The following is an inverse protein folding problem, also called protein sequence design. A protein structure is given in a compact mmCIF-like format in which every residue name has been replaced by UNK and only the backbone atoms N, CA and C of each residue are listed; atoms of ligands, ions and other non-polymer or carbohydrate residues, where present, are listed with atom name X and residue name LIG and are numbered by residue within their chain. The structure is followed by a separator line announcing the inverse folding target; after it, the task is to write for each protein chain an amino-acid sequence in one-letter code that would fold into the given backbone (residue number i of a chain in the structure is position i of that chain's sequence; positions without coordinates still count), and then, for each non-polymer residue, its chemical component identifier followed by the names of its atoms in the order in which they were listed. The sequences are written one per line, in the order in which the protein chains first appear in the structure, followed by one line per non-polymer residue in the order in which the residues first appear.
data_IF_394205730429
#
_entry.id   IF_394205730429
#
_cell.length_a   1.000
_cell.length_b   1.000
_cell.length_c   1.000
_cell.angle_alpha   90.00
_cell.angle_beta   90.00
_cell.angle_gamma   90.00
#
_symmetry.space_group_name_H-M   'P 1'
#
loop_
_entity.id
_entity.type
_entity.pdbx_description
1 polymer ?
#
# COMPACT_ATOMS: atom_id res chain seq x y z
N UNK A 1 40.78 49.44 18.10
CA UNK A 1 39.56 48.40 18.53
C UNK A 1 39.98 47.39 17.91
N UNK A 2 40.37 46.19 18.37
CA UNK A 2 40.05 45.12 17.38
C UNK A 2 39.21 43.59 18.52
N UNK A 3 38.13 42.88 17.52
CA UNK A 3 37.25 42.54 18.17
C UNK A 3 37.90 40.89 17.29
N UNK A 4 37.93 40.08 18.78
CA UNK A 4 38.57 38.75 18.16
C UNK A 4 37.08 38.17 18.30
N UNK A 5 36.80 37.44 17.16
CA UNK A 5 35.84 36.49 17.14
C UNK A 5 36.00 34.92 17.20
N UNK A 6 35.97 34.62 18.32
CA UNK A 6 35.36 33.19 18.82
C UNK A 6 35.02 32.28 18.31
N UNK A 7 35.40 31.62 17.05
CA UNK A 7 34.62 30.44 16.45
C UNK A 7 34.75 29.03 17.24
N UNK A 8 33.63 29.10 18.11
CA UNK A 8 33.28 27.45 18.70
C UNK A 8 33.01 26.41 17.87
N UNK A 9 34.22 25.43 17.94
CA UNK A 9 33.71 23.94 17.18
C UNK A 9 33.02 23.48 17.92
N UNK A 10 31.92 22.91 17.99
CA UNK A 10 30.77 22.31 18.28
C UNK A 10 31.41 20.58 17.63
N UNK A 11 32.14 19.73 18.52
CA UNK A 11 32.89 18.04 18.50
C UNK A 11 30.89 17.60 18.28
N UNK A 12 30.42 17.47 17.26
CA UNK A 12 29.64 16.23 17.33
C UNK A 12 29.95 14.65 17.57
N UNK A 13 30.03 14.31 18.79
CA UNK A 13 30.21 12.88 19.58
C UNK A 13 29.39 12.33 19.14
N UNK A 14 29.07 11.21 17.87
CA UNK A 14 28.53 9.84 17.34
C UNK A 14 28.71 9.13 18.14
N UNK A 15 28.36 8.94 19.31
CA UNK A 15 27.83 7.47 20.40
C UNK A 15 27.35 6.59 19.93
N UNK A 16 27.99 5.72 18.61
CA UNK A 16 27.39 4.51 18.11
C UNK A 16 26.90 3.14 19.57
N UNK A 17 25.49 3.41 20.05
CA UNK A 17 25.03 2.21 20.78
C UNK A 17 24.87 1.36 19.96
N UNK A 18 25.91 0.25 19.84
CA UNK A 18 25.28 -1.08 19.43
C UNK A 18 24.64 -1.73 20.81
N UNK A 19 23.07 -1.46 20.68
CA UNK A 19 22.31 -2.24 21.01
C UNK A 19 22.57 -4.10 21.16
N UNK A 20 22.63 -4.36 22.44
CA UNK A 20 22.65 -5.86 22.53
C UNK A 20 21.37 -6.30 22.32
N UNK A 21 21.33 -6.81 21.05
CA UNK A 21 20.09 -7.28 20.86
C UNK A 21 20.14 -9.26 21.56
N UNK A 22 19.29 -8.79 21.99
CA UNK A 22 19.06 -10.54 23.16
C UNK A 22 18.30 -11.16 22.13
N UNK A 23 19.32 -11.51 20.94
CA UNK A 23 18.16 -12.66 19.99
C UNK A 23 18.34 -13.93 20.95
N UNK A 24 17.12 -13.90 20.98
CA UNK A 24 16.56 -15.68 21.54
C UNK A 24 17.16 -16.67 20.37
N UNK A 25 18.56 -17.12 20.20
CA UNK A 25 18.82 -17.90 18.80
C UNK A 25 17.86 -18.67 18.96
N UNK A 26 17.35 -19.13 17.70
CA UNK A 26 16.68 -19.93 16.86
C UNK A 26 16.80 -21.11 17.27
N UNK A 27 16.01 -22.20 17.82
CA UNK A 27 16.42 -23.32 18.25
C UNK A 27 16.97 -24.29 17.33
N UNK A 28 18.18 -24.67 17.59
CA UNK A 28 19.07 -25.24 16.42
C UNK A 28 18.57 -26.98 15.93
N UNK A 29 18.20 -26.27 14.39
CA UNK A 29 17.37 -27.22 13.24
C UNK A 29 16.08 -26.85 13.39
N UNK A 30 15.52 -25.86 13.52
CA UNK A 30 14.73 -25.00 12.13
C UNK A 30 15.23 -24.86 10.69
N UNK A 31 14.66 -25.70 9.56
CA UNK A 31 15.46 -25.53 8.46
C UNK A 31 13.94 -24.39 7.83
N UNK A 32 14.91 -23.00 7.37
CA UNK A 32 14.07 -22.07 6.87
C UNK A 32 13.59 -22.78 6.01
N UNK A 33 12.66 -23.07 5.97
CA UNK A 33 11.74 -23.52 4.87
C UNK A 33 12.19 -22.27 3.34
N UNK A 34 12.54 -22.50 2.45
CA UNK A 34 12.88 -21.61 1.92
C UNK A 34 11.20 -20.90 1.46
N UNK A 35 11.42 -19.36 1.15
CA UNK A 35 10.23 -19.06 1.09
C UNK A 35 9.55 -18.94 -0.55
N UNK A 36 8.55 -19.15 -0.62
CA UNK A 36 7.77 -20.16 -1.73
C UNK A 36 7.88 -18.07 -2.29
N UNK A 37 7.90 -18.03 -3.51
CA UNK A 37 7.53 -16.51 -3.83
C UNK A 37 6.13 -16.60 -4.13
N UNK A 38 5.39 -16.62 -3.36
CA UNK A 38 4.02 -16.31 -3.31
C UNK A 38 3.30 -14.60 -3.89
N UNK A 39 2.59 -13.96 -4.71
CA UNK A 39 2.46 -13.32 -5.07
C UNK A 39 1.24 -12.87 -4.27
N UNK A 40 0.64 -11.14 -3.83
CA UNK A 40 -0.34 -10.86 -3.34
C UNK A 40 -1.58 -11.21 -3.74
N UNK A 41 -2.03 -11.49 -4.95
CA UNK A 41 -3.07 -11.68 -5.75
C UNK A 41 -3.05 -13.64 -5.75
N UNK A 42 -2.16 -14.36 -5.91
CA UNK A 42 -2.01 -15.88 -5.75
C UNK A 42 -2.49 -15.97 -4.15
N UNK A 43 -1.66 -15.01 -3.34
CA UNK A 43 -2.03 -15.95 -1.93
C UNK A 43 -3.92 -15.21 -1.83
N UNK A 44 -4.58 -14.31 -2.12
CA UNK A 44 -6.08 -13.87 -2.12
C UNK A 44 -6.71 -14.78 -3.35
N UNK A 45 -6.28 -14.95 -4.06
CA UNK A 45 -7.35 -15.70 -5.19
C UNK A 45 -8.39 -16.75 -5.10
N UNK A 46 -8.27 -17.85 -3.64
CA UNK A 46 -9.64 -18.18 -3.27
C UNK A 46 -10.05 -17.81 -2.65
N UNK A 47 -9.80 -16.37 -1.79
CA UNK A 47 -10.72 -15.63 -0.20
C UNK A 47 -11.75 -15.26 -0.65
N UNK A 48 -12.85 -16.19 -0.01
CA UNK A 48 -13.90 -15.95 -0.33
C UNK A 48 -14.23 -14.65 1.13
N UNK A 49 -14.27 -13.26 0.18
CA UNK A 49 -14.33 -12.08 0.70
C UNK A 49 -16.10 -11.85 1.70
N UNK A 50 -15.88 -11.19 2.60
CA UNK A 50 -17.34 -10.41 3.56
C UNK A 50 -16.99 -8.93 2.82
N UNK A 51 -18.29 -8.67 2.50
CA UNK A 51 -18.17 -7.69 1.71
C UNK A 51 -17.12 -7.05 0.68
N UNK A 52 -16.63 -5.53 0.22
CA UNK A 52 -16.03 -5.02 -0.83
C UNK A 52 -14.51 -5.13 -0.43
N UNK A 53 -13.50 -5.64 -1.04
CA UNK A 53 -12.24 -5.68 -0.97
C UNK A 53 -11.66 -5.06 -1.83
N UNK A 54 -10.13 -3.82 -1.40
CA UNK A 54 -9.30 -3.41 -2.26
C UNK A 54 -9.24 -4.58 -3.45
N UNK A 55 -8.69 -3.50 -4.33
CA UNK A 55 -8.19 -4.31 -5.42
C UNK A 55 -6.62 -4.17 -5.01
N UNK A 56 -5.64 -5.53 -5.11
CA UNK A 56 -4.16 -4.89 -4.81
C UNK A 56 -3.60 -3.38 -4.83
N UNK A 57 -4.00 -3.17 -6.82
CA UNK A 57 -3.64 -1.82 -6.90
C UNK A 57 -4.28 -1.03 -6.49
N UNK A 58 -5.29 -0.95 -5.45
CA UNK A 58 -5.92 0.42 -4.87
C UNK A 58 -5.72 0.33 -3.16
N UNK A 59 -4.73 -0.76 -3.03
CA UNK A 59 -3.78 -0.43 -1.77
C UNK A 59 -2.41 0.31 -1.80
N UNK A 60 -2.21 0.88 -3.31
CA UNK A 60 -1.06 1.53 -3.51
C UNK A 60 0.41 1.37 -2.95
N UNK A 61 1.14 2.13 -2.09
CA UNK A 61 1.97 2.58 -1.26
C UNK A 61 1.83 1.87 -0.10
N UNK A 62 0.42 1.37 0.30
CA UNK A 62 0.16 0.72 1.84
C UNK A 62 1.26 -0.97 1.79
N UNK A 63 1.28 -1.50 3.03
CA UNK A 63 1.90 -2.45 2.96
C UNK A 63 0.70 -3.24 3.06
N UNK A 64 0.59 -4.80 2.20
CA UNK A 64 -0.40 -5.61 2.51
C UNK A 64 -0.10 -6.70 3.90
N UNK A 65 -0.84 -7.20 4.62
CA UNK A 65 -0.36 -8.12 5.50
C UNK A 65 -1.65 -9.06 5.35
N UNK A 66 -1.11 -10.72 4.92
CA UNK A 66 -2.36 -11.58 5.25
C UNK A 66 -2.29 -11.89 6.71
N UNK A 67 -3.14 -12.23 7.59
CA UNK A 67 -3.53 -13.16 9.00
C UNK A 67 -4.23 -14.24 8.73
N UNK A 68 -3.53 -15.27 9.09
CA UNK A 68 -4.62 -16.58 9.25
C UNK A 68 -4.66 -16.58 10.42
N UNK A 69 -6.17 -16.93 10.83
CA UNK A 69 -6.65 -17.45 12.44
C UNK A 69 -7.81 -18.34 11.89
N UNK A 70 -7.74 -19.13 13.09
CA UNK A 70 -8.63 -20.65 13.12
C UNK A 70 -9.24 -20.17 14.39
N UNK A 71 -10.93 -20.35 14.09
CA UNK A 71 -12.04 -20.30 15.24
C UNK A 71 -11.98 -21.05 16.48
N UNK A 72 -11.33 -22.28 15.76
CA UNK A 72 -11.67 -23.45 16.97
C UNK A 72 -10.90 -23.47 18.01
N UNK A 73 -9.79 -23.43 17.75
CA UNK A 73 -8.39 -23.10 18.55
C UNK A 73 -8.66 -22.81 20.02
N UNK A 74 -8.73 -23.71 21.23
CA UNK A 74 -9.00 -22.80 22.19
C UNK A 74 -7.99 -21.92 22.69
N UNK A 75 -6.39 -22.39 22.22
CA UNK A 75 -5.92 -21.97 23.11
C UNK A 75 -5.35 -20.23 22.36
N UNK A 76 -5.91 -20.45 20.83
CA UNK A 76 -5.87 -18.87 19.85
C UNK A 76 -6.90 -18.28 20.55
N UNK A 77 -8.14 -18.65 20.74
CA UNK A 77 -9.25 -18.51 21.54
C UNK A 77 -9.09 -17.54 22.94
N UNK A 78 -7.83 -17.96 23.37
CA UNK A 78 -7.08 -17.22 25.00
C UNK A 78 -6.71 -15.84 24.33
N UNK A 79 -5.87 -15.93 23.41
CA UNK A 79 -4.78 -14.92 22.94
C UNK A 79 -5.74 -14.00 22.05
N UNK A 80 -6.61 -14.07 21.23
CA UNK A 80 -7.13 -13.43 20.36
C UNK A 80 -7.84 -12.20 20.78
N UNK A 81 -8.62 -12.00 22.00
CA UNK A 81 -9.27 -11.00 22.26
C UNK A 81 -7.69 -9.60 23.12
N UNK A 82 -6.85 -10.38 23.40
CA UNK A 82 -5.74 -9.40 23.93
C UNK A 82 -4.62 -8.89 22.05
N UNK A 83 -4.80 -9.53 21.42
CA UNK A 83 -3.77 -9.65 19.99
C UNK A 83 -4.69 -8.63 19.23
N UNK A 84 -6.29 -8.96 19.36
CA UNK A 84 -7.32 -7.99 18.13
C UNK A 84 -6.80 -6.67 18.67
N UNK A 85 -7.23 -6.63 20.12
CA UNK A 85 -7.21 -5.06 20.66
C UNK A 85 -5.55 -4.48 20.40
N UNK A 86 -4.67 -4.94 20.21
CA UNK A 86 -3.35 -4.38 19.82
C UNK A 86 -3.29 -4.31 18.52
N UNK A 87 -3.47 -5.23 17.79
CA UNK A 87 -3.69 -4.99 15.92
C UNK A 87 -4.48 -3.62 15.54
N UNK A 88 -5.76 -3.81 16.57
CA UNK A 88 -6.80 -2.39 15.94
C UNK A 88 -6.19 -1.22 16.59
N UNK A 89 -5.54 -1.05 17.49
CA UNK A 89 -4.72 0.00 17.72
C UNK A 89 -3.62 0.35 17.32
N UNK A 90 -3.30 -0.26 16.48
CA UNK A 90 -1.84 -0.24 15.89
C UNK A 90 -2.39 0.11 14.72
N UNK A 91 -3.06 -0.72 14.02
CA UNK A 91 -3.31 -0.72 12.72
C UNK A 91 -3.96 0.55 12.11
N UNK A 92 -4.72 1.41 12.61
CA UNK A 92 -5.19 2.65 12.96
C UNK A 92 -4.07 3.88 12.22
N UNK A 93 -3.09 3.79 12.75
CA UNK A 93 -1.77 4.51 12.72
C UNK A 93 -0.70 4.20 11.53
N UNK A 94 -0.78 3.36 10.99
CA UNK A 94 0.23 2.68 9.97
C UNK A 94 -0.33 2.22 8.94
N UNK A 95 0.42 2.64 7.57
CA UNK A 95 -0.08 2.03 6.11
C UNK A 95 0.04 0.78 5.77
N UNK A 96 -0.74 0.05 6.46
CA UNK A 96 -1.31 -1.15 6.53
C UNK A 96 -2.10 -1.80 6.02
N UNK A 97 -3.09 -2.41 5.20
CA UNK A 97 -3.61 -3.42 4.77
C UNK A 97 -4.15 -4.66 5.35
N UNK A 98 -4.81 -4.73 6.39
CA UNK A 98 -4.74 -5.99 7.05
C UNK A 98 -6.15 -6.95 6.47
N UNK A 99 -5.37 -8.36 5.72
CA UNK A 99 -6.67 -9.35 5.30
C UNK A 99 -6.57 -10.45 6.43
N UNK A 100 -7.45 -10.11 7.44
CA UNK A 100 -7.71 -11.51 8.51
C UNK A 100 -8.62 -12.82 7.64
N UNK A 101 -8.40 -14.06 7.36
CA UNK A 101 -8.45 -15.00 6.56
C UNK A 101 -8.67 -15.82 7.83
N UNK A 102 -10.15 -16.08 7.61
CA UNK A 102 -10.42 -17.70 8.58
C UNK A 102 -9.70 -18.88 7.55
N UNK A 103 -8.96 -19.93 8.30
CA UNK A 103 -8.93 -21.10 7.64
C UNK A 103 -9.68 -22.02 7.77
N UNK A 104 -10.43 -21.68 9.31
CA UNK A 104 -11.48 -22.86 8.89
C UNK A 104 -12.34 -23.82 8.01
N UNK A 105 -12.41 -25.05 7.95
CA UNK A 105 -13.71 -25.77 6.49
C UNK A 105 -14.63 -25.60 6.94
N UNK A 106 -15.63 -25.39 8.22
CA UNK A 106 -16.97 -25.83 8.26
C UNK A 106 -17.35 -24.39 9.24
N UNK A 107 -16.49 -23.63 9.54
CA UNK A 107 -17.30 -22.65 10.62
C UNK A 107 -17.32 -20.98 9.37
N UNK A 108 -17.80 -20.16 9.36
CA UNK A 108 -17.60 -18.45 9.04
C UNK A 108 -17.05 -18.54 10.01
N UNK A 109 -15.67 -17.31 10.09
CA UNK A 109 -14.61 -16.65 10.81
C UNK A 109 -15.27 -15.41 10.70
N UNK A 110 -16.23 -14.90 10.19
CA UNK A 110 -16.26 -13.66 10.32
C UNK A 110 -16.96 -12.73 11.25
N UNK A 111 -18.05 -14.13 12.17
CA UNK A 111 -18.92 -13.94 13.21
C UNK A 111 -17.59 -13.72 14.51
N UNK A 112 -17.03 -14.63 14.22
CA UNK A 112 -15.60 -14.83 15.25
C UNK A 112 -15.00 -13.45 15.12
N UNK A 113 -14.46 -12.78 14.39
CA UNK A 113 -13.27 -11.71 14.27
C UNK A 113 -14.40 -10.11 14.49
N UNK A 114 -15.13 -10.03 14.31
CA UNK A 114 -16.38 -9.33 14.30
C UNK A 114 -16.52 -9.27 15.93
N UNK A 115 -17.47 -10.77 16.62
CA UNK A 115 -17.62 -10.79 18.14
C UNK A 115 -16.28 -10.32 18.98
N UNK A 116 -15.15 -10.68 18.44
CA UNK A 116 -13.57 -9.84 19.28
C UNK A 116 -13.52 -8.73 18.45
N UNK A 117 -14.23 -7.47 17.98
CA UNK A 117 -13.59 -6.85 17.70
C UNK A 117 -12.18 -6.30 16.70
N UNK A 118 -12.05 -7.31 16.13
CA UNK A 118 -10.85 -7.37 14.84
C UNK A 118 -11.99 -6.79 13.84
N UNK A 119 -11.79 -5.18 13.71
CA UNK A 119 -13.11 -4.57 12.79
C UNK A 119 -12.15 -3.25 12.46
N UNK A 120 -12.09 -3.03 11.45
CA UNK A 120 -11.73 -1.42 10.89
C UNK A 120 -11.62 -1.55 9.58
N UNK A 121 -11.60 0.05 8.88
CA UNK A 121 -11.67 0.61 7.92
C UNK A 121 -10.36 -0.07 6.71
N UNK A 122 -9.34 -0.64 7.06
CA UNK A 122 -8.52 -1.20 6.78
C UNK A 122 -8.03 -2.97 7.22
N UNK A 123 -9.17 -3.15 7.63
CA UNK A 123 -8.91 -4.68 7.91
C UNK A 123 -10.08 -5.82 7.21
N UNK A 124 -9.85 -6.51 5.78
CA UNK A 124 -10.82 -7.21 5.41
C UNK A 124 -10.63 -8.68 5.85
N UNK A 125 -12.08 -9.10 5.75
CA UNK A 125 -12.12 -10.30 6.50
C UNK A 125 -12.76 -11.38 5.06
N UNK A 126 -11.98 -12.51 4.83
CA UNK A 126 -12.27 -13.79 4.16
C UNK A 126 -12.66 -14.67 4.87
N UNK A 127 -12.87 -15.85 4.35
CA UNK A 127 -12.70 -17.53 4.55
C UNK A 127 -11.99 -18.26 3.31
N UNK A 128 -10.80 -19.04 3.86
CA UNK A 128 -9.99 -19.99 2.53
C UNK A 128 -9.24 -20.49 3.08
N UNK A 129 -9.99 -22.09 3.67
CA UNK A 129 -9.50 -22.82 3.96
C UNK A 129 -7.84 -23.71 3.58
N UNK A 130 -7.96 -23.16 2.21
CA UNK A 130 -6.62 -23.40 1.22
C UNK A 130 -5.71 -22.73 1.84
N UNK A 131 -5.91 -21.54 2.51
CA UNK A 131 -5.05 -20.42 2.62
C UNK A 131 -3.40 -20.79 3.14
N UNK A 132 -3.66 -21.69 3.66
CA UNK A 132 -1.97 -22.09 4.59
C UNK A 132 -1.37 -22.75 3.59
N UNK A 133 -2.26 -23.78 2.85
CA UNK A 133 -1.22 -24.58 1.95
C UNK A 133 -0.75 -23.55 0.91
N UNK A 134 -1.50 -22.50 0.51
CA UNK A 134 -0.95 -21.51 -0.73
C UNK A 134 0.11 -20.38 -0.12
N UNK A 135 0.01 -20.48 1.03
CA UNK A 135 1.14 -19.66 1.23
C UNK A 135 2.63 -19.92 2.05
N UNK A 136 2.66 -21.60 1.82
CA UNK A 136 3.71 -22.43 2.38
C UNK A 136 3.47 -22.09 4.13
N UNK A 137 2.37 -22.04 4.88
CA UNK A 137 2.29 -22.17 6.50
C UNK A 137 2.06 -23.95 6.80
N UNK A 138 2.87 -24.03 8.22
CA UNK A 138 3.10 -24.98 8.58
C UNK A 138 1.75 -25.19 9.27
N UNK A 139 0.80 -24.37 9.61
CA UNK A 139 -0.27 -24.06 10.59
C UNK A 139 -1.18 -22.98 10.38
N UNK A 140 -2.51 -23.37 10.27
CA UNK A 140 -3.37 -22.55 9.91
C UNK A 140 -4.01 -21.78 11.45
N UNK A 141 -2.51 -22.05 12.75
CA UNK A 141 -2.68 -21.26 13.77
C UNK A 141 -2.25 -19.80 13.77
N UNK A 142 -2.67 -19.05 13.43
CA UNK A 142 -2.47 -17.56 13.75
C UNK A 142 -0.97 -17.53 13.53
N UNK A 143 -1.04 -17.33 12.18
CA UNK A 143 0.00 -17.03 10.90
C UNK A 143 -0.19 -15.55 10.53
N UNK A 144 0.71 -14.82 9.90
CA UNK A 144 1.02 -13.91 9.12
C UNK A 144 1.86 -13.86 8.04
N UNK A 145 1.52 -13.23 7.04
CA UNK A 145 2.89 -12.71 6.16
C UNK A 145 2.52 -11.09 5.70
N UNK A 146 3.39 -10.62 5.59
CA UNK A 146 4.14 -9.51 4.76
C UNK A 146 4.29 -9.50 3.91
N UNK A 147 3.42 -8.54 2.51
CA UNK A 147 3.91 -8.42 1.22
C UNK A 147 4.39 -7.20 0.88
N UNK A 148 5.69 -6.86 0.21
CA UNK A 148 6.15 -5.89 -0.11
C UNK A 148 6.40 -6.47 -1.96
N UNK A 149 6.08 -4.44 -2.38
CA UNK A 149 6.24 -4.70 -4.04
C UNK A 149 5.65 -6.15 -4.74
N UNK A 150 4.31 -6.51 -3.94
CA UNK A 150 3.04 -7.46 -4.39
C UNK A 150 3.86 -9.11 -4.33
N UNK A 151 4.86 -9.15 -3.27
CA UNK A 151 5.49 -10.43 -3.11
C UNK A 151 5.52 -10.41 -1.90
N UNK A 152 5.71 -11.98 -1.49
CA UNK A 152 5.88 -12.32 -0.22
C UNK A 152 7.24 -12.13 0.71
N UNK A 153 7.01 -11.17 1.23
CA UNK A 153 8.25 -10.46 1.79
C UNK A 153 9.16 -10.73 3.69
N UNK A 154 7.89 -11.65 4.49
CA UNK A 154 8.28 -12.49 5.78
C UNK A 154 7.26 -13.12 5.73
N UNK A 155 7.11 -13.76 6.63
CA UNK A 155 6.35 -14.59 7.69
C UNK A 155 6.88 -14.99 9.34
N UNK A 156 5.62 -14.47 9.74
CA UNK A 156 5.74 -15.50 10.92
C UNK A 156 4.73 -15.20 11.98
N UNK A 157 4.15 -15.87 12.96
CA UNK A 157 3.30 -16.10 14.02
C UNK A 157 2.78 -15.16 14.89
N UNK A 158 1.53 -14.68 13.96
CA UNK A 158 0.89 -13.58 15.40
C UNK A 158 0.40 -13.84 16.56
N UNK A 159 0.41 -15.38 16.98
CA UNK A 159 0.34 -15.50 18.24
C UNK A 159 1.28 -15.90 18.99
N UNK A 160 2.92 -15.47 18.62
CA UNK A 160 3.74 -15.49 19.62
C UNK A 160 4.01 -13.85 19.95
N UNK A 161 4.25 -13.97 21.01
CA UNK A 161 4.42 -12.37 21.98
C UNK A 161 5.85 -12.57 22.67
N UNK A 162 5.81 -10.97 23.19
CA UNK A 162 7.08 -11.06 23.77
C UNK A 162 6.43 -10.28 24.82
N UNK A 163 6.77 -10.80 26.24
CA UNK A 163 7.14 -10.16 27.80
C UNK A 163 7.39 -8.88 27.62
N UNK A 164 6.40 -7.79 28.25
CA UNK A 164 6.80 -6.52 28.93
C UNK A 164 7.48 -6.80 30.19
N UNK A 165 8.13 -5.47 30.77
CA UNK A 165 8.51 -5.13 32.07
C UNK A 165 7.17 -5.05 32.61
N UNK A 166 6.09 -4.68 32.08
CA UNK A 166 4.79 -4.52 33.19
C UNK A 166 3.84 -5.85 33.28
N UNK A 167 4.25 -7.05 32.88
CA UNK A 167 3.68 -8.58 32.66
C UNK A 167 2.67 -8.45 31.42
N UNK A 168 2.77 -6.86 30.62
CA UNK A 168 1.75 -7.43 29.21
C UNK A 168 2.45 -7.83 28.26
N UNK A 169 1.93 -8.69 27.03
CA UNK A 169 2.29 -9.14 26.09
C UNK A 169 2.54 -8.21 24.83
N UNK A 170 3.18 -8.07 23.98
CA UNK A 170 3.53 -7.40 22.94
C UNK A 170 3.65 -8.61 21.14
N UNK A 171 2.43 -8.65 20.68
CA UNK A 171 2.45 -9.70 20.01
C UNK A 171 3.23 -8.96 18.88
N UNK A 172 4.23 -10.56 17.87
CA UNK A 172 4.88 -10.00 17.20
C UNK A 172 4.46 -9.04 16.23
N UNK A 173 3.22 -9.96 15.75
CA UNK A 173 2.50 -8.36 14.11
C UNK A 173 2.58 -7.06 15.05
N UNK A 174 2.05 -7.20 16.04
CA UNK A 174 2.14 -6.07 16.58
C UNK A 174 3.43 -4.70 16.73
N UNK A 175 4.25 -5.68 16.99
CA UNK A 175 5.97 -5.47 16.98
C UNK A 175 6.83 -5.32 15.59
N UNK A 176 6.22 -5.73 14.41
CA UNK A 176 6.62 -5.56 13.40
C UNK A 176 6.00 -4.28 12.77
N UNK A 177 4.73 -4.01 12.99
CA UNK A 177 4.30 -2.79 12.68
C UNK A 177 4.50 -1.47 13.01
N UNK A 178 4.88 -1.74 14.59
CA UNK A 178 6.10 -0.28 15.28
C UNK A 178 6.93 -0.54 14.46
N UNK A 179 7.67 -1.28 14.25
CA UNK A 179 9.27 -1.32 14.32
C UNK A 179 9.15 -0.75 12.40
N UNK A 180 7.91 -0.32 11.77
CA UNK A 180 7.91 -0.13 10.61
C UNK A 180 7.77 -1.31 9.37
N UNK A 181 6.50 -1.44 8.85
CA UNK A 181 6.08 -2.73 7.73
C UNK A 181 6.59 -2.13 6.74
N UNK A 182 6.92 -0.79 6.63
CA UNK A 182 7.02 0.06 5.47
C UNK A 182 5.78 0.80 4.85
N UNK A 183 5.86 1.18 3.66
CA UNK A 183 4.49 2.11 3.01
C UNK A 183 4.27 3.44 3.31
N UNK A 184 3.29 3.84 2.71
CA UNK A 184 3.30 5.50 2.87
C UNK A 184 1.78 5.50 2.84
N UNK A 185 0.92 6.72 3.27
CA UNK A 185 -0.37 7.52 3.35
C UNK A 185 -0.17 8.09 2.24
N UNK A 186 -1.34 8.18 1.19
CA UNK A 186 -1.73 9.07 0.43
C UNK A 186 -1.89 10.06 0.50
N UNK A 187 -3.01 9.85 1.59
CA UNK A 187 -4.25 11.20 1.86
C UNK A 187 -3.81 11.32 3.54
N UNK A 188 -4.18 10.45 4.30
CA UNK A 188 -3.84 10.30 5.69
C UNK A 188 -2.51 11.43 6.15
N UNK A 189 -2.41 11.63 7.39
CA UNK A 189 -0.91 11.83 8.64
C UNK A 189 -1.26 12.28 9.71
N UNK A 190 -0.42 11.90 10.48
CA UNK A 190 -0.14 11.61 11.80
C UNK A 190 -0.68 12.64 12.52
N UNK A 191 -0.56 13.96 12.02
CA UNK A 191 -1.54 15.35 12.98
C UNK A 191 -3.11 15.00 12.84
N UNK A 192 -3.74 14.19 11.89
CA UNK A 192 -5.18 14.12 11.78
C UNK A 192 -5.66 13.21 12.92
N UNK A 193 -7.01 14.17 13.50
CA UNK A 193 -7.61 13.37 14.56
C UNK A 193 -8.38 11.98 14.18
N UNK A 194 -8.67 11.14 14.82
CA UNK A 194 -8.89 9.72 14.81
C UNK A 194 -10.29 9.60 13.94
N UNK A 195 -10.90 10.79 14.26
CA UNK A 195 -12.69 10.74 13.54
C UNK A 195 -12.02 11.31 11.85
N UNK A 196 -11.15 12.15 11.85
CA UNK A 196 -11.24 12.17 10.37
C UNK A 196 -10.33 11.01 9.64
N UNK A 197 -9.11 10.65 10.18
CA UNK A 197 -8.85 9.29 9.75
C UNK A 197 -9.58 7.91 9.20
N UNK A 198 -10.26 7.93 10.49
CA UNK A 198 -11.72 6.91 9.99
C UNK A 198 -12.44 7.37 8.93
N UNK A 199 -12.74 8.56 8.49
CA UNK A 199 -13.74 8.56 7.71
C UNK A 199 -13.03 9.26 6.16
N UNK A 200 -11.17 9.30 6.35
CA UNK A 200 -10.74 9.25 5.12
C UNK A 200 -9.91 8.38 4.42
N UNK A 201 -10.03 6.90 5.21
CA UNK A 201 -9.51 5.98 5.48
C UNK A 201 -10.28 5.14 4.00
N UNK A 202 -11.49 5.16 4.01
CA UNK A 202 -11.74 4.47 2.67
C UNK A 202 -11.15 4.87 0.96
N UNK A 203 -10.89 6.26 0.98
CA UNK A 203 -10.49 6.83 0.31
C UNK A 203 -9.07 6.62 0.12
N UNK A 204 -8.51 6.09 1.15
CA UNK A 204 -7.28 6.02 1.39
C UNK A 204 -6.55 4.45 0.76
N UNK A 205 -7.67 3.71 0.42
CA UNK A 205 -7.67 2.17 -0.32
C UNK A 205 -8.39 1.59 -1.08
N UNK A 206 -8.29 3.51 -2.03
CA UNK A 206 -9.26 3.78 -3.23
C UNK A 206 -10.61 3.68 -3.60
N UNK A 207 -11.01 3.71 -2.28
CA UNK A 207 -12.45 4.64 -2.23
C UNK A 207 -12.31 6.13 -3.37
N UNK A 208 -13.14 6.41 -4.58
CA UNK A 208 -13.02 7.36 -5.30
C UNK A 208 -12.80 8.43 -4.28
N UNK A 209 -12.44 9.28 -4.71
CA UNK A 209 -12.13 10.86 -3.87
C UNK A 209 -11.92 11.33 -5.32
N UNK A 210 -13.69 11.80 -5.34
CA UNK A 210 -13.92 13.08 -6.01
C UNK A 210 -14.92 14.15 -5.51
N UNK A 211 -15.42 15.39 -6.41
CA UNK A 211 -15.80 16.66 -5.84
C UNK A 211 -16.96 16.23 -4.59
N UNK A 212 -17.68 15.54 -5.67
CA UNK A 212 -19.23 14.70 -5.55
C UNK A 212 -18.91 13.98 -3.96
N UNK A 213 -17.96 13.03 -3.89
CA UNK A 213 -17.86 11.89 -2.80
C UNK A 213 -17.48 13.28 -1.36
N UNK A 214 -16.48 14.32 -1.19
CA UNK A 214 -16.28 14.86 -0.53
C UNK A 214 -17.21 15.88 -0.30
N UNK A 215 -18.01 16.65 -0.79
CA UNK A 215 -19.63 16.99 -0.45
C UNK A 215 -20.29 16.15 0.50
N UNK A 216 -20.66 14.94 0.15
CA UNK A 216 -21.42 14.10 0.66
C UNK A 216 -20.51 13.72 1.98
N UNK A 217 -19.50 13.28 2.40
CA UNK A 217 -18.05 13.38 3.35
C UNK A 217 -18.93 13.97 4.82
N UNK A 218 -18.75 15.66 3.97
CA UNK A 218 -18.71 17.01 4.69
C UNK A 218 -20.11 17.21 5.01
N UNK A 219 -21.16 16.79 4.72
CA UNK A 219 -22.65 16.79 5.07
C UNK A 219 -22.64 16.77 6.25
N UNK A 220 -21.85 15.46 7.05
CA UNK A 220 -22.53 14.99 8.28
C UNK A 220 -21.44 15.08 9.33
N UNK A 221 -20.06 16.49 8.82
CA UNK A 221 -19.36 16.74 10.22
C UNK A 221 -19.73 18.30 10.38
N UNK A 222 -19.44 18.61 12.09
CA UNK A 222 -19.54 19.54 12.78
C UNK A 222 -18.33 20.56 12.17
N UNK A 223 -18.66 21.83 12.83
CA UNK A 223 -17.53 22.55 11.84
C UNK A 223 -16.20 22.57 12.16
N UNK A 224 -15.71 22.01 13.35
CA UNK A 224 -14.02 21.62 13.66
C UNK A 224 -13.10 20.66 12.95
N UNK A 225 -14.52 19.82 12.45
CA UNK A 225 -14.08 18.34 11.47
C UNK A 225 -13.60 18.68 10.50
N UNK A 226 -15.18 19.28 9.83
CA UNK A 226 -15.16 19.92 8.56
C UNK A 226 -13.79 21.16 8.10
N UNK A 227 -13.74 21.73 8.83
CA UNK A 227 -12.52 22.57 8.51
C UNK A 227 -11.05 21.74 8.78
N UNK A 228 -10.52 20.82 9.74
CA UNK A 228 -10.03 19.64 9.62
C UNK A 228 -10.00 19.05 8.19
N UNK A 229 -11.08 18.55 7.51
CA UNK A 229 -11.67 18.23 6.21
C UNK A 229 -10.73 18.66 5.33
N UNK A 230 -11.27 19.88 5.28
CA UNK A 230 -10.63 20.76 4.37
C UNK A 230 -9.09 21.22 3.93
N UNK A 231 -8.80 21.10 5.33
CA UNK A 231 -7.42 21.47 5.48
C UNK A 231 -6.43 19.85 4.63
N UNK A 232 -6.82 19.12 5.48
CA UNK A 232 -6.46 17.75 4.82
C UNK A 232 -6.59 17.53 3.01
N UNK A 233 -7.63 17.84 2.67
CA UNK A 233 -8.03 17.74 1.07
C UNK A 233 -7.40 18.67 0.19
N UNK A 234 -6.87 20.15 1.39
CA UNK A 234 -6.07 21.03 0.13
C UNK A 234 -4.55 20.64 0.23
N UNK A 235 -4.55 19.87 1.17
CA UNK A 235 -2.95 19.28 1.84
C UNK A 235 -2.71 18.38 0.27
N UNK A 236 -3.58 17.31 0.33
CA UNK A 236 -3.26 16.20 -0.91
C UNK A 236 -2.95 16.73 -1.36
N UNK A 237 -3.96 17.98 -2.08
CA UNK A 237 -3.81 17.81 -3.80
C UNK A 237 -3.04 18.73 -3.79
N UNK A 238 -2.14 19.73 -3.00
CA UNK A 238 -1.14 20.25 -2.78
C UNK A 238 0.36 19.49 -3.13
N UNK A 239 0.00 18.67 -2.53
CA UNK A 239 1.19 17.37 -2.59
C UNK A 239 1.12 16.62 -4.20
N UNK A 240 -0.52 16.27 -4.47
CA UNK A 240 -0.26 16.16 -6.44
C UNK A 240 0.26 17.25 -6.86
N UNK A 241 -0.06 18.76 -6.78
CA UNK A 241 0.83 19.39 -7.49
C UNK A 241 1.96 19.41 -7.81
N UNK A 242 3.09 19.29 -6.08
CA UNK A 242 4.27 19.11 -6.08
C UNK A 242 4.74 17.84 -7.04
N UNK A 243 3.57 16.67 -6.52
CA UNK A 243 4.35 15.62 -7.54
C UNK A 243 4.13 15.15 -9.08
N UNK A 244 3.58 16.46 -9.73
CA UNK A 244 3.21 16.80 -11.02
C UNK A 244 4.38 17.42 -11.50
N UNK A 245 4.50 18.81 -10.57
CA UNK A 245 5.76 19.65 -10.82
C UNK A 245 7.16 19.11 -11.27
N UNK A 246 7.70 18.30 -9.78
CA UNK A 246 8.74 17.21 -10.14
C UNK A 246 9.08 16.07 -10.95
N UNK A 247 7.37 15.54 -11.36
CA UNK A 247 7.71 14.62 -12.57
C UNK A 247 7.69 15.10 -13.96
N UNK A 248 7.44 15.97 -14.32
CA UNK A 248 7.51 17.14 -14.92
C UNK A 248 9.27 17.36 -15.63
N UNK A 249 10.30 17.53 -14.87
CA UNK A 249 11.30 17.15 -15.08
C UNK A 249 12.29 16.18 -14.54
N UNK A 250 11.26 14.98 -14.67
CA UNK A 250 12.40 13.57 -14.82
C UNK A 250 11.89 12.76 -16.48
N UNK A 251 12.46 11.61 -16.66
CA UNK A 251 12.50 10.76 -17.52
C UNK A 251 10.54 11.10 -18.30
N UNK A 252 10.62 10.17 -19.32
CA UNK A 252 9.87 10.18 -20.41
C UNK A 252 8.74 9.41 -19.05
N UNK A 253 8.72 8.39 -19.07
CA UNK A 253 7.77 7.62 -17.30
C UNK A 253 7.30 8.14 -16.44
N UNK A 254 7.88 9.47 -16.22
CA UNK A 254 7.72 9.90 -14.59
C UNK A 254 7.09 11.03 -15.34
N UNK A 255 7.04 11.59 -16.70
CA UNK A 255 6.30 12.82 -17.06
C UNK A 255 4.67 12.51 -17.31
N UNK A 256 5.17 10.81 -17.71
CA UNK A 256 3.39 10.16 -17.96
C UNK A 256 2.72 10.51 -16.96
N UNK A 257 3.50 9.96 -15.64
CA UNK A 257 2.72 9.68 -14.74
C UNK A 257 2.29 11.22 -14.06
N UNK A 258 3.15 11.86 -13.93
CA UNK A 258 2.44 13.58 -13.87
C UNK A 258 1.60 13.70 -14.90
N UNK A 259 1.49 13.61 -15.32
CA UNK A 259 0.08 13.87 -17.08
C UNK A 259 -1.58 13.17 -16.34
N UNK A 260 -0.96 11.66 -15.99
CA UNK A 260 -2.17 10.76 -14.98
C UNK A 260 -2.81 11.58 -13.82
N UNK A 261 -1.89 11.96 -13.41
CA UNK A 261 -2.27 12.45 -12.03
C UNK A 261 -2.57 13.76 -11.81
N UNK A 262 -2.19 14.68 -12.95
CA UNK A 262 -3.03 16.07 -13.63
C UNK A 262 -4.43 15.93 -14.10
N UNK A 263 -4.56 15.19 -14.99
CA UNK A 263 -5.83 14.69 -15.27
C UNK A 263 -6.90 14.09 -14.31
N UNK A 264 -6.29 13.22 -13.38
CA UNK A 264 -7.13 12.92 -11.94
C UNK A 264 -7.36 13.78 -11.55
N UNK A 265 -6.53 15.11 -11.10
CA UNK A 265 -6.94 15.82 -10.25
C UNK A 265 -7.52 16.85 -10.84
N UNK A 266 -7.71 17.30 -12.43
CA UNK A 266 -8.33 18.34 -13.11
C UNK A 266 -9.92 17.60 -13.07
N UNK A 267 -10.12 16.44 -13.46
CA UNK A 267 -11.58 15.52 -13.56
C UNK A 267 -12.32 15.74 -12.19
N UNK A 268 -11.24 14.84 -11.33
CA UNK A 268 -11.99 14.82 -9.79
C UNK A 268 -12.29 15.93 -9.25
N UNK A 269 -12.14 17.12 -9.49
CA UNK A 269 -11.75 18.45 -8.31
C UNK A 269 -11.61 19.47 -9.28
N UNK A 270 -12.04 19.53 -10.36
CA UNK A 270 -12.59 20.98 -11.15
C UNK A 270 -12.92 21.82 -10.77
N UNK A 271 -13.65 22.30 -9.59
CA UNK A 271 -13.86 23.40 -9.07
C UNK A 271 -12.84 24.03 -7.92
N UNK A 272 -12.10 23.63 -7.87
CA UNK A 272 -10.79 23.43 -6.76
C UNK A 272 -9.70 24.65 -8.29
N UNK A 273 -8.84 25.42 -7.33
CA UNK A 273 -8.12 26.46 -8.10
C UNK A 273 -6.97 25.06 -8.44
N UNK A 274 -6.43 23.91 -7.97
CA UNK A 274 -5.75 23.12 -7.95
C UNK A 274 -6.20 22.17 -9.04
N UNK A 275 -7.47 21.57 -9.36
CA UNK A 275 -8.14 21.00 -10.52
C UNK A 275 -8.00 22.10 -11.47
N UNK A 276 -8.55 23.35 -11.65
CA UNK A 276 -8.39 24.60 -12.77
C UNK A 276 -6.94 24.29 -13.13
N UNK A 277 -5.71 24.38 -12.35
CA UNK A 277 -4.51 24.45 -12.54
C UNK A 277 -3.75 23.59 -13.14
N UNK A 278 -4.21 21.82 -13.04
CA UNK A 278 -3.80 20.67 -13.71
C UNK A 278 -5.23 20.89 -15.19
N UNK A 279 -6.05 21.35 -15.04
CA UNK A 279 -6.57 21.71 -16.09
C UNK A 279 -6.36 21.95 -17.08
N UNK A 280 -5.53 23.41 -16.83
CA UNK A 280 -4.59 24.09 -17.76
C UNK A 280 -3.18 23.60 -18.31
N UNK A 281 -2.53 22.82 -17.37
CA UNK A 281 -1.78 21.87 -17.72
C UNK A 281 -1.99 20.67 -18.60
N UNK A 282 -3.24 20.04 -18.72
CA UNK A 282 -3.54 19.02 -19.46
C UNK A 282 -3.64 19.39 -20.70
N UNK A 283 -4.41 20.42 -20.77
CA UNK A 283 -4.68 21.02 -21.82
C UNK A 283 -3.11 21.19 -22.85
N UNK A 284 -2.48 21.77 -22.29
CA UNK A 284 -1.02 22.55 -22.67
C UNK A 284 -0.36 21.45 -23.24
N UNK A 285 -0.32 20.41 -22.93
CA UNK A 285 0.07 18.83 -23.20
C UNK A 285 -0.75 17.88 -23.75
N UNK A 286 -1.94 18.09 -24.47
CA UNK A 286 -2.46 17.58 -24.83
C UNK A 286 -2.15 18.36 -26.78
N UNK A 287 -1.67 19.65 -26.49
CA UNK A 287 -1.24 20.17 -27.66
C UNK A 287 -0.17 20.03 -28.17
N UNK A 288 0.71 19.41 -27.03
CA UNK A 288 2.27 18.77 -27.51
C UNK A 288 2.14 17.77 -28.19
N UNK A 289 2.57 17.27 -29.95
CA UNK A 289 2.24 16.14 -30.53
C UNK A 289 3.59 15.40 -30.34
N UNK A 290 4.37 16.09 -29.25
CA UNK A 290 5.71 14.76 -29.07
C UNK A 290 5.21 13.67 -28.08
N UNK A 291 4.71 14.64 -26.89
CA UNK A 291 4.09 14.08 -25.81
C UNK A 291 2.82 13.00 -26.19
N UNK A 292 1.89 13.35 -26.69
CA UNK A 292 0.87 12.83 -27.18
C UNK A 292 1.26 11.29 -28.19
N UNK A 293 2.63 11.61 -28.68
CA UNK A 293 2.86 10.38 -29.25
C UNK A 293 3.46 9.48 -28.24
N UNK A 294 3.89 9.94 -27.52
CA UNK A 294 4.53 8.90 -26.53
C UNK A 294 3.55 8.48 -25.47
N UNK A 295 2.36 9.36 -25.17
CA UNK A 295 1.33 8.46 -24.40
C UNK A 295 0.76 7.94 -25.20
N UNK A 296 0.40 7.57 -26.92
CA UNK A 296 -0.12 6.55 -27.36
C UNK A 296 0.82 5.47 -27.58
N UNK A 297 2.10 5.87 -27.61
CA UNK A 297 3.00 4.66 -27.53
C UNK A 297 3.07 3.71 -26.38
N UNK A 298 2.55 4.46 -25.31
CA UNK A 298 2.24 3.93 -23.22
C UNK A 298 1.33 2.79 -23.97
N UNK A 299 0.15 4.02 -24.02
CA UNK A 299 -0.85 2.81 -24.45
C UNK A 299 -1.12 1.29 -25.03
N UNK A 300 -0.53 1.33 -26.37
CA UNK A 300 -0.31 0.28 -27.11
C UNK A 300 0.61 -0.58 -26.66
N UNK A 301 2.17 0.19 -26.20
CA UNK A 301 2.66 -0.95 -25.26
C UNK A 301 1.85 -2.05 -23.92
N UNK A 302 1.09 -1.23 -23.13
CA UNK A 302 0.52 -1.91 -22.21
C UNK A 302 -0.68 -2.61 -22.38
N UNK A 303 -1.19 -2.16 -23.32
CA UNK A 303 -2.48 -2.85 -23.55
C UNK A 303 -1.60 -4.41 -25.08
N UNK A 304 -0.09 -3.78 -25.63
CA UNK A 304 0.85 -5.75 -25.98
C UNK A 304 0.74 -6.11 -25.05
N UNK A 305 1.49 -5.93 -24.13
CA UNK A 305 1.86 -6.46 -22.87
C UNK A 305 0.87 -7.07 -22.06
N UNK A 306 -0.17 -6.36 -21.92
CA UNK A 306 -1.74 -7.43 -21.56
C UNK A 306 -2.33 -8.41 -22.03
N UNK A 307 -2.18 -7.98 -23.39
CA UNK A 307 -2.53 -9.55 -24.47
C UNK A 307 -2.30 -10.38 -24.82
N UNK A 308 -0.32 -10.17 -24.71
CA UNK A 308 0.28 -11.30 -25.36
C UNK A 308 0.11 -11.93 -24.49
N UNK A 309 -0.23 -13.46 -24.77
CA UNK A 309 0.14 -14.83 -24.12
C UNK A 309 0.57 -15.78 -24.74
N UNK A 310 1.74 -15.24 -25.63
CA UNK A 310 2.95 -15.95 -26.16
C UNK A 310 4.03 -15.20 -27.03
N UNK A 311 5.05 -15.59 -26.88
CA UNK A 311 5.97 -14.88 -27.28
C UNK A 311 6.05 -14.25 -28.99
N UNK A 312 5.77 -15.53 -29.93
CA UNK A 312 4.58 -14.56 -30.90
C UNK A 312 3.74 -13.50 -30.77
N UNK A 313 2.75 -13.83 -30.11
CA UNK A 313 1.66 -12.60 -30.10
C UNK A 313 2.37 -11.15 -29.32
N UNK A 314 3.35 -11.60 -28.41
CA UNK A 314 4.02 -10.16 -27.76
C UNK A 314 5.04 -9.50 -29.43
N UNK A 315 6.01 -10.28 -29.71
CA UNK A 315 6.03 -9.75 -31.23
C UNK A 315 5.32 -8.71 -32.03
N UNK A 316 4.38 -9.68 -32.79
CA UNK A 316 3.65 -8.72 -33.18
C UNK A 316 3.07 -7.90 -32.63
N UNK A 317 2.19 -7.58 -31.08
CA UNK A 317 2.55 -6.25 -30.58
C UNK A 317 3.00 -4.97 -30.35
N UNK A 318 4.10 -5.96 -30.35
CA UNK A 318 5.87 -4.58 -30.02
C UNK A 318 5.66 -4.09 -31.19
N UNK A 319 5.69 -4.84 -32.22
CA UNK A 319 6.09 -4.50 -33.76
C UNK A 319 5.03 -3.07 -34.06
N UNK A 320 3.77 -3.74 -33.91
CA UNK A 320 2.66 -2.29 -34.10
C UNK A 320 3.28 -0.96 -33.24
N UNK A 321 3.69 -1.42 -32.35
CA UNK A 321 4.15 -0.05 -31.81
C UNK A 321 5.61 0.64 -32.19
N UNK A 322 6.49 -0.18 -32.38
CA UNK A 322 7.57 -0.02 -32.83
C UNK A 322 7.31 0.89 -34.19
N UNK A 323 6.85 0.30 -35.03
CA UNK A 323 5.92 0.32 -36.65
C UNK A 323 5.81 1.82 -36.91
N UNK A 324 5.08 2.61 -35.39
CA UNK A 324 4.22 3.57 -35.89
C UNK A 324 5.51 4.95 -34.68
N UNK A 325 5.77 4.33 -33.64
CA UNK A 325 6.29 5.21 -32.55
C UNK A 325 8.09 4.78 -32.50
N UNK A 326 8.63 4.58 -33.53
CA UNK A 326 10.07 3.88 -32.98
C UNK A 326 10.92 5.06 -32.40
N UNK A 327 10.68 5.96 -32.78
CA UNK A 327 11.45 7.21 -31.66
C UNK A 327 10.96 7.52 -30.49
N UNK A 328 9.98 6.84 -30.16
CA UNK A 328 9.77 7.17 -28.40
C UNK A 328 10.06 6.62 -27.49
N UNK A 329 10.11 6.50 -26.57
CA UNK A 329 11.03 6.12 -25.08
C UNK A 329 9.89 4.25 -25.64
N UNK A 330 8.77 4.50 -25.90
CA UNK A 330 7.97 3.22 -25.55
C UNK A 330 7.93 2.27 -26.90
N UNK A 331 8.10 2.77 -27.93
CA UNK A 331 9.06 2.49 -28.86
C UNK A 331 10.11 1.36 -28.54
N UNK A 332 11.02 2.07 -28.15
CA UNK A 332 12.51 1.70 -27.64
C UNK A 332 12.30 0.62 -26.28
N UNK A 333 11.10 0.57 -25.44
CA UNK A 333 11.06 -0.31 -24.72
C UNK A 333 10.20 -1.40 -25.25
N UNK A 334 9.56 -1.65 -26.63
CA UNK A 334 9.21 -2.17 -27.36
C UNK A 334 9.91 -3.24 -28.35
N UNK A 335 11.10 -2.71 -28.78
CA UNK A 335 11.96 -3.19 -29.35
C UNK A 335 12.64 -4.23 -28.31
N UNK A 336 13.34 -3.56 -26.73
CA UNK A 336 13.90 -4.52 -26.12
C UNK A 336 12.75 -5.28 -25.28
N UNK A 337 11.71 -5.29 -25.50
CA UNK A 337 10.59 -6.25 -25.24
C UNK A 337 10.50 -7.59 -26.52
N UNK A 338 10.76 -6.92 -27.45
CA UNK A 338 11.02 -8.01 -28.50
C UNK A 338 12.35 -8.90 -28.71
N UNK A 339 13.44 -8.68 -28.25
CA UNK A 339 14.71 -8.93 -28.09
C UNK A 339 14.81 -9.83 -26.52
N UNK A 340 14.34 -9.31 -25.75
CA UNK A 340 14.32 -10.50 -24.54
C UNK A 340 13.37 -11.57 -24.70
N UNK A 341 12.63 -12.11 -25.73
CA UNK A 341 12.18 -13.76 -26.39
C UNK A 341 12.38 -13.78 -27.31
N UNK A 342 13.58 -13.45 -27.96
CA UNK A 342 14.85 -13.99 -29.26
C UNK A 342 15.48 -14.77 -28.59
#
# INVERSE_FOLDING_TARGET
MHRFSLASIVALVTLNFSGLAFGQNPAPGMQMVPVQNVTLDQALAGVRWQGRVPSPASIGDKTPVVMIYASWCPKCNAWSPELFAQIHEMIRDQPVVLFAINADETTRGVSYAVERNLVGPNIFHGDDPSIVQRMGFQSELFMYSVFKDGMQAGRSSAGSYFPKNDGTKEFSIVRDMKSGMGGSFSILTTDMSPRLREILWPAEIGAKLDERSLISLRKNMDESLADEFNSAVTDYLNRQIETIKTSREGTIPQQIKGYEIAEMVATDFKSTPQGRACRELVDKLEEDEVFQNELTAKKLYDQGKQKANSPVTLKRMMGRVISRYADTHYGQEAQKAIDAVQ
#
